data_IF_035645201431
#
_entry.id   IF_035645201431
#
_cell.length_a   1.000
_cell.length_b   1.000
_cell.length_c   1.000
_cell.angle_alpha   90.00
_cell.angle_beta   90.00
_cell.angle_gamma   90.00
#
_symmetry.space_group_name_H-M   'P 1'
#
loop_
_entity.id
_entity.type
_entity.pdbx_description
1 polymer ?
#
# COMPACT_ATOMS: atom_id res chain seq x y z
N UNK A 1 -25.04 -8.83 11.71
CA UNK A 1 -23.58 -8.50 12.36
C UNK A 1 -22.74 -8.83 10.85
N UNK A 2 -22.29 -8.00 10.42
CA UNK A 2 -21.20 -8.81 8.84
C UNK A 2 -20.01 -8.14 9.01
N UNK A 3 -18.74 -9.26 8.74
CA UNK A 3 -17.11 -8.81 8.80
C UNK A 3 -17.20 -9.34 7.57
N UNK A 4 -16.19 -7.83 6.57
CA UNK A 4 -15.37 -7.94 5.35
C UNK A 4 -13.90 -8.16 5.80
N UNK A 5 -13.45 -8.68 4.39
CA UNK A 5 -11.76 -8.18 4.82
C UNK A 5 -12.27 -8.31 3.21
N UNK A 6 -10.83 -6.75 3.61
CA UNK A 6 -10.55 -5.68 2.69
C UNK A 6 -8.99 -6.33 1.95
N UNK A 7 -8.72 -6.89 2.64
CA UNK A 7 -6.73 -7.46 2.43
C UNK A 7 -6.85 -8.33 1.53
N UNK A 8 -6.28 -8.22 0.43
CA UNK A 8 -5.94 -9.54 -0.04
C UNK A 8 -4.68 -10.53 0.55
N UNK A 9 -3.81 -9.31 1.43
CA UNK A 9 -2.98 -10.28 2.18
C UNK A 9 -3.10 -10.74 3.81
N UNK A 10 -2.94 -12.06 3.92
CA UNK A 10 -3.40 -12.28 5.40
C UNK A 10 -2.52 -12.01 6.24
N UNK A 11 -1.53 -11.61 6.47
CA UNK A 11 -0.90 -10.80 7.48
C UNK A 11 -1.04 -9.33 7.56
N UNK A 12 -1.72 -8.86 6.63
CA UNK A 12 -2.17 -7.38 6.55
C UNK A 12 -3.53 -7.02 7.12
N UNK A 13 -3.79 -6.53 7.78
CA UNK A 13 -5.24 -6.61 8.29
C UNK A 13 -5.68 -5.34 7.94
N UNK A 14 -7.00 -5.34 7.33
CA UNK A 14 -7.86 -4.87 6.85
C UNK A 14 -8.87 -5.08 7.06
N UNK A 15 -10.26 -4.88 8.03
CA UNK A 15 -11.35 -5.74 8.26
C UNK A 15 -12.75 -4.34 8.38
N UNK A 16 -13.90 -4.72 7.87
CA UNK A 16 -15.32 -4.02 8.28
C UNK A 16 -15.97 -4.41 8.98
N UNK A 17 -16.34 -4.16 10.09
CA UNK A 17 -17.26 -4.57 10.99
C UNK A 17 -18.77 -3.60 10.69
N UNK A 18 -19.47 -3.71 9.58
CA UNK A 18 -21.09 -3.60 9.43
C UNK A 18 -22.00 -4.45 11.05
N UNK A 19 -22.05 -3.57 11.74
CA UNK A 19 -23.10 -3.49 12.73
C UNK A 19 -23.87 -2.47 13.06
N UNK A 20 -25.59 -2.85 12.98
CA UNK A 20 -26.58 -2.00 12.60
C UNK A 20 -26.17 -1.03 12.09
N UNK A 21 -26.37 -0.12 12.01
CA UNK A 21 -26.18 1.09 11.08
C UNK A 21 -24.92 1.94 11.46
N UNK A 22 -23.84 0.82 12.27
CA UNK A 22 -22.75 1.45 12.33
C UNK A 22 -21.44 0.55 11.31
N UNK A 23 -20.89 1.40 10.74
CA UNK A 23 -19.36 0.53 10.29
C UNK A 23 -18.37 1.47 10.49
N UNK A 24 -17.70 0.09 10.87
CA UNK A 24 -16.53 0.45 11.89
C UNK A 24 -15.25 -0.57 10.94
N UNK A 25 -14.34 0.63 10.50
CA UNK A 25 -12.94 -0.32 10.10
C UNK A 25 -12.22 -0.52 11.46
N UNK A 26 -11.73 -1.49 11.00
CA UNK A 26 -10.57 -2.18 12.00
C UNK A 26 -9.24 -2.35 11.30
N UNK A 27 -8.46 -1.83 11.51
CA UNK A 27 -7.20 -1.65 10.60
C UNK A 27 -7.34 -0.94 9.13
N UNK A 28 -5.83 -0.06 8.75
CA UNK A 28 -5.76 0.15 7.14
C UNK A 28 -4.36 -0.22 7.03
N UNK A 29 -4.11 -1.51 7.17
CA UNK A 29 -2.78 -1.57 6.51
C UNK A 29 -2.47 -1.44 4.95
N UNK A 30 -1.07 -1.70 4.53
CA UNK A 30 -0.99 -1.39 3.40
C UNK A 30 -0.11 -2.65 3.22
N UNK A 31 0.15 -3.43 1.86
CA UNK A 31 1.22 -4.33 1.37
C UNK A 31 1.75 -3.81 1.13
N UNK A 32 2.93 -3.22 1.29
CA UNK A 32 4.37 -2.92 0.93
C UNK A 32 5.26 -3.85 -0.25
N UNK A 33 5.12 -5.11 -0.15
CA UNK A 33 5.92 -6.30 -0.63
C UNK A 33 5.66 -5.69 -1.79
N UNK A 34 5.06 -5.61 -3.13
CA UNK A 34 5.42 -5.10 -4.46
C UNK A 34 6.39 -3.97 -4.78
N UNK A 35 6.96 -3.00 -3.52
CA UNK A 35 7.84 -2.12 -3.69
C UNK A 35 9.15 -2.88 -3.59
N UNK A 36 9.20 -4.36 -3.23
CA UNK A 36 10.70 -5.04 -2.88
C UNK A 36 11.20 -5.53 -4.36
N UNK A 37 10.17 -5.44 -5.47
CA UNK A 37 10.30 -5.61 -7.01
C UNK A 37 10.72 -4.51 -7.67
N UNK A 38 10.78 -3.18 -6.69
CA UNK A 38 11.50 -1.59 -7.78
C UNK A 38 12.97 -1.58 -6.78
N UNK A 39 13.86 -1.06 -7.83
CA UNK A 39 14.62 -0.36 -7.43
C UNK A 39 14.84 0.77 -6.80
N UNK A 40 15.95 0.83 -5.56
CA UNK A 40 15.62 1.79 -4.28
C UNK A 40 15.42 3.03 -4.73
N UNK A 41 14.26 4.23 -4.18
CA UNK A 41 14.39 5.53 -4.88
C UNK A 41 15.60 6.21 -4.69
N UNK A 42 16.80 6.51 -5.33
CA UNK A 42 17.68 7.46 -4.74
C UNK A 42 17.11 8.93 -4.89
N UNK A 43 17.16 9.41 -2.86
CA UNK A 43 17.21 10.46 -3.07
C UNK A 43 18.17 11.48 -3.35
N UNK A 44 19.37 10.96 -4.02
CA UNK A 44 20.29 12.04 -4.83
C UNK A 44 20.89 10.67 -5.63
N UNK A 45 21.68 11.70 -6.82
CA UNK A 45 21.83 10.66 -7.87
C UNK A 45 22.57 9.45 -7.48
N UNK A 46 22.58 8.20 -8.21
CA UNK A 46 23.53 7.20 -8.04
C UNK A 46 23.78 6.70 -8.76
N UNK A 47 25.53 7.09 -9.05
CA UNK A 47 25.88 6.64 -10.13
C UNK A 47 26.16 4.48 -10.65
N UNK A 48 25.93 4.30 -9.48
CA UNK A 48 25.88 2.83 -9.68
C UNK A 48 24.39 2.12 -9.55
N UNK A 49 23.50 2.80 -10.02
CA UNK A 49 22.01 2.85 -9.65
C UNK A 49 21.58 2.90 -11.01
N UNK A 50 22.23 4.17 -11.85
CA UNK A 50 21.83 4.90 -13.36
C UNK A 50 22.52 3.81 -13.90
N UNK A 51 23.33 2.72 -13.84
CA UNK A 51 24.75 2.31 -14.89
C UNK A 51 24.15 0.93 -14.80
N UNK A 52 23.30 0.44 -13.54
CA UNK A 52 23.00 -0.97 -14.30
C UNK A 52 22.20 -0.92 -15.58
N UNK A 53 22.15 -2.56 -15.54
CA UNK A 53 22.27 -2.82 -17.24
C UNK A 53 20.68 -3.07 -17.30
N UNK A 54 20.27 -2.66 -18.38
CA UNK A 54 18.62 -2.95 -18.57
C UNK A 54 18.21 -4.30 -19.14
N UNK A 55 17.09 -4.93 -18.64
CA UNK A 55 16.94 -6.15 -18.93
C UNK A 55 16.17 -6.22 -20.70
N UNK A 56 16.74 -7.53 -20.75
CA UNK A 56 16.52 -7.43 -22.00
C UNK A 56 15.29 -8.65 -22.17
N UNK A 57 14.44 -8.55 -22.72
CA UNK A 57 13.30 -10.07 -23.04
C UNK A 57 13.91 -10.51 -24.29
N UNK A 58 13.76 -12.00 -24.06
CA UNK A 58 14.15 -12.96 -25.19
C UNK A 58 12.48 -12.93 -26.29
N UNK A 59 11.41 -11.98 -25.98
CA UNK A 59 10.36 -12.33 -26.49
C UNK A 59 10.00 -11.31 -27.69
N UNK A 60 11.29 -9.92 -27.68
CA UNK A 60 10.88 -8.94 -28.83
C UNK A 60 10.16 -7.62 -27.96
N UNK A 61 9.68 -7.75 -26.90
CA UNK A 61 8.49 -6.74 -26.40
C UNK A 61 9.04 -5.56 -26.27
N UNK A 62 9.36 -4.82 -26.56
CA UNK A 62 10.36 -3.69 -26.77
C UNK A 62 9.96 -2.41 -25.78
N UNK A 63 8.81 -2.52 -25.31
CA UNK A 63 8.14 -1.16 -24.57
C UNK A 63 8.34 -1.70 -22.83
N UNK A 64 8.78 -2.32 -22.46
CA UNK A 64 8.67 -3.37 -20.97
C UNK A 64 10.19 -2.93 -21.22
N UNK A 65 11.27 -2.71 -21.97
CA UNK A 65 12.93 -2.58 -21.63
C UNK A 65 13.08 -1.51 -21.04
N UNK A 66 12.58 -0.42 -21.13
CA UNK A 66 13.17 0.91 -20.80
C UNK A 66 12.91 1.10 -19.04
N UNK A 67 12.38 0.28 -18.45
CA UNK A 67 11.50 0.33 -17.35
C UNK A 67 11.96 -0.51 -16.60
N UNK A 68 12.90 -1.41 -16.77
CA UNK A 68 13.20 -2.85 -15.76
C UNK A 68 14.69 -2.75 -16.36
N UNK A 69 15.37 -3.11 -14.99
CA UNK A 69 16.83 -3.62 -14.71
C UNK A 69 17.39 -4.70 -14.17
N UNK A 70 18.59 -5.08 -15.07
CA UNK A 70 18.61 -6.51 -14.03
C UNK A 70 19.81 -5.52 -12.60
N UNK A 71 19.92 -6.48 -12.02
CA UNK A 71 20.80 -6.15 -10.73
C UNK A 71 21.09 -7.71 -9.89
N UNK A 72 22.39 -7.90 -10.06
CA UNK A 72 22.86 -9.67 -9.85
C UNK A 72 22.02 -10.63 -10.18
N UNK A 73 21.24 -11.02 -11.13
CA UNK A 73 20.21 -12.08 -11.78
C UNK A 73 19.24 -11.65 -11.63
N UNK A 74 18.77 -10.31 -10.84
CA UNK A 74 17.13 -10.28 -11.17
C UNK A 74 17.00 -9.31 -11.27
N UNK A 75 15.33 -8.85 -11.82
CA UNK A 75 14.86 -7.97 -12.59
C UNK A 75 14.13 -7.18 -11.63
N UNK A 76 14.59 -5.76 -11.63
CA UNK A 76 13.35 -4.81 -10.79
C UNK A 76 12.81 -3.63 -11.62
N UNK A 77 11.81 -2.72 -11.10
CA UNK A 77 11.57 -2.06 -11.73
C UNK A 77 12.62 -0.89 -11.44
N UNK A 78 12.65 0.17 -12.18
CA UNK A 78 13.29 1.67 -12.12
C UNK A 78 12.31 2.80 -12.74
N UNK A 79 11.78 2.68 -11.70
CA UNK A 79 10.83 3.35 -11.72
C UNK A 79 10.01 4.15 -10.03
N UNK A 80 8.76 4.72 -9.60
CA UNK A 80 9.00 5.36 -8.23
C UNK A 80 7.73 4.06 -8.10
N UNK A 81 8.02 3.61 -6.37
CA UNK A 81 7.45 2.39 -5.82
C UNK A 81 6.21 2.40 -6.04
N UNK A 82 5.62 1.41 -6.50
CA UNK A 82 3.70 1.73 -6.58
C UNK A 82 3.27 0.44 -5.08
N UNK A 83 2.37 0.70 -4.06
CA UNK A 83 1.99 0.03 -3.03
C UNK A 83 0.34 -0.18 -3.74
N UNK A 84 -0.19 -1.52 -2.88
CA UNK A 84 -1.08 -2.21 -3.11
C UNK A 84 -2.21 -1.60 -2.38
N UNK A 85 -2.85 -0.72 -2.83
CA UNK A 85 -4.29 -0.31 -1.78
C UNK A 85 -5.33 -1.60 -1.30
N UNK A 86 -5.95 -1.21 -0.31
CA UNK A 86 -6.66 -2.47 0.40
C UNK A 86 -8.09 -2.57 -1.29
N UNK A 87 -8.84 -3.65 -0.73
CA UNK A 87 -9.97 -3.92 -2.11
C UNK A 87 -11.28 -2.42 -1.94
N UNK A 88 -11.19 -1.15 -2.68
CA UNK A 88 -11.99 -0.19 -2.37
C UNK A 88 -13.43 -0.78 -2.96
N UNK A 89 -13.33 -2.00 -3.89
CA UNK A 89 -14.40 -2.24 -4.91
C UNK A 89 -15.39 -3.03 -3.96
N UNK A 90 -15.27 -3.51 -2.92
CA UNK A 90 -15.62 -4.47 -2.01
C UNK A 90 -16.71 -3.31 -0.98
N UNK A 91 -16.50 -2.10 -0.91
CA UNK A 91 -17.03 -1.24 0.01
C UNK A 91 -16.58 0.07 -0.65
N UNK A 92 -17.55 1.01 0.09
CA UNK A 92 -17.54 2.23 -0.49
C UNK A 92 -17.75 3.03 1.08
N UNK A 93 -16.02 3.38 1.12
CA UNK A 93 -15.39 4.09 2.31
C UNK A 93 -15.98 5.11 2.55
N UNK A 94 -16.78 5.99 2.05
CA UNK A 94 -17.49 7.04 2.22
C UNK A 94 -18.70 6.94 3.70
N UNK A 95 -19.03 5.33 3.14
CA UNK A 95 -19.48 5.00 4.62
C UNK A 95 -19.64 4.58 5.90
N UNK A 96 -18.07 4.44 6.20
CA UNK A 96 -16.84 4.35 7.30
C UNK A 96 -17.27 5.38 7.88
N UNK A 97 -17.75 4.88 9.39
CA UNK A 97 -18.18 6.11 10.16
C UNK A 97 -16.83 6.00 11.12
N UNK A 98 -16.36 5.32 11.48
CA UNK A 98 -14.99 4.96 12.31
C UNK A 98 -13.94 3.89 12.04
N UNK A 99 -13.07 4.82 11.96
CA UNK A 99 -11.64 3.69 11.80
C UNK A 99 -10.59 3.33 13.20
N UNK A 100 -10.78 2.44 13.54
CA UNK A 100 -9.83 1.73 14.60
C UNK A 100 -8.45 1.09 14.43
N UNK A 101 -7.20 1.81 14.96
CA UNK A 101 -5.72 1.48 14.60
C UNK A 101 -5.51 0.94 15.98
N UNK A 102 -4.79 -0.32 15.65
CA UNK A 102 -4.33 -1.43 16.55
C UNK A 102 -2.91 -1.25 16.91
N UNK A 103 -2.51 -1.02 16.21
CA UNK A 103 -0.89 -0.66 16.05
C UNK A 103 -0.42 0.20 15.32
N UNK A 104 1.10 1.11 15.24
CA UNK A 104 1.62 1.98 14.14
C UNK A 104 1.79 1.09 12.33
N UNK A 105 1.42 -0.01 12.81
CA UNK A 105 2.14 -0.60 11.28
C UNK A 105 1.06 -0.26 10.29
N UNK A 106 -0.11 -0.78 11.17
CA UNK A 106 -1.54 -0.92 10.84
C UNK A 106 -2.50 0.70 10.30
N UNK A 107 -1.83 1.28 10.02
CA UNK A 107 -2.35 2.73 9.72
C UNK A 107 -1.91 3.56 8.71
N UNK A 108 -0.88 2.53 7.79
CA UNK A 108 0.39 2.94 6.49
C UNK A 108 -1.02 3.30 5.33
N UNK A 109 -2.39 2.78 5.22
CA UNK A 109 -3.47 3.16 3.93
C UNK A 109 -3.84 4.42 4.43
N UNK A 110 -4.38 4.68 5.93
CA UNK A 110 -4.63 5.56 6.50
C UNK A 110 -4.70 7.26 5.49
N UNK A 111 -3.60 7.49 4.68
CA UNK A 111 -3.81 8.59 3.93
C UNK A 111 -4.27 8.70 2.56
N UNK A 112 -4.24 7.74 2.09
CA UNK A 112 -4.97 7.44 1.17
C UNK A 112 -6.71 7.06 1.36
N UNK A 113 -6.99 6.67 2.43
CA UNK A 113 -8.08 6.83 2.94
C UNK A 113 -9.02 7.69 3.16
N UNK A 114 -8.53 8.89 3.76
CA UNK A 114 -8.55 10.26 4.66
C UNK A 114 -8.89 11.44 3.09
N UNK A 115 -7.56 10.91 2.18
CA UNK A 115 -7.44 12.38 1.09
C UNK A 115 -8.22 11.77 -0.36
N UNK A 116 -8.43 10.37 -0.58
CA UNK A 116 -8.97 10.08 -1.84
C UNK A 116 -10.27 9.59 -1.60
N UNK A 117 -10.81 8.81 -0.85
CA UNK A 117 -11.98 8.12 -0.53
C UNK A 117 -13.13 8.87 -0.15
N UNK A 118 -13.58 9.96 0.13
CA UNK A 118 -14.63 10.57 1.08
C UNK A 118 -15.34 10.63 2.49
N UNK A 119 -13.62 9.50 3.26
CA UNK A 119 -14.33 9.31 4.31
C UNK A 119 -14.30 10.67 5.21
N UNK A 120 -15.12 10.66 6.05
CA UNK A 120 -15.93 12.19 6.96
C UNK A 120 -16.12 11.32 8.58
N UNK A 121 -15.70 10.23 8.68
CA UNK A 121 -15.68 9.88 9.97
C UNK A 121 -14.96 10.46 11.14
N UNK A 122 -14.27 9.11 11.73
CA UNK A 122 -13.67 9.55 13.05
C UNK A 122 -12.22 8.13 13.16
N UNK A 123 -11.44 8.89 13.53
CA UNK A 123 -10.10 7.51 13.54
C UNK A 123 -9.35 7.62 15.20
N UNK A 124 -10.00 6.17 15.54
CA UNK A 124 -9.16 6.36 17.11
C UNK A 124 -8.04 5.49 16.79
N UNK A 125 -7.03 6.27 17.89
CA UNK A 125 -5.59 5.57 17.74
C UNK A 125 -5.57 5.60 19.23
N UNK A 126 -4.64 4.99 19.67
CA UNK A 126 -3.36 5.37 21.19
C UNK A 126 -2.36 6.57 21.11
N UNK A 127 -1.95 7.07 21.52
CA UNK A 127 -1.04 8.13 21.57
C UNK A 127 0.24 7.70 21.25
N UNK A 128 0.87 6.51 21.31
CA UNK A 128 2.18 5.68 21.17
C UNK A 128 1.93 4.95 19.85
N UNK A 129 0.73 4.98 19.07
CA UNK A 129 0.35 4.10 18.18
C UNK A 129 0.89 5.42 16.88
N UNK A 130 0.03 6.49 17.39
CA UNK A 130 0.11 8.03 16.69
C UNK A 130 1.37 8.32 16.47
N UNK A 131 2.09 8.40 17.57
CA UNK A 131 3.44 9.33 17.50
C UNK A 131 4.86 8.30 16.50
N UNK A 132 4.69 7.00 16.82
CA UNK A 132 5.35 5.98 15.63
C UNK A 132 4.81 5.92 14.43
N UNK A 133 3.88 5.98 14.23
CA UNK A 133 2.77 5.72 12.77
C UNK A 133 3.28 7.14 11.89
N UNK A 134 3.17 8.26 12.62
CA UNK A 134 3.56 9.36 11.97
C UNK A 134 5.09 9.34 10.88
#
# INVERSE_FOLDING_TARGET
MRLYCLSGHPTIPCNVLKFKSTTIMLDCGLDMTSALHFLPLPLVHSPRLSKLPGWISKDGNTMLEKELKDCAGRVFVDSVPEFCLPETELLDLSTVDVILISNYHCMMALPYITEHTGFTGTVYSTEPTMQIGR
#
